data_IF_577405710810
#
_entry.id   IF_577405710810
#
_cell.length_a   1.000
_cell.length_b   1.000
_cell.length_c   1.000
_cell.angle_alpha   90.00
_cell.angle_beta   90.00
_cell.angle_gamma   90.00
#
_symmetry.space_group_name_H-M   'P 1'
#
loop_
_entity.id
_entity.type
_entity.pdbx_description
1 polymer ?
#
# COMPACT_ATOMS: atom_id res chain seq x y z
N UNK A 1 15.24 -5.57 -1.82
CA UNK A 1 15.12 -4.45 -2.28
C UNK A 1 15.37 -3.19 -1.72
N UNK A 2 14.53 -2.81 -0.49
CA UNK A 2 14.86 -1.33 -0.15
C UNK A 2 15.35 -1.51 1.10
N UNK A 3 16.05 -2.34 1.61
CA UNK A 3 16.38 -2.64 3.26
C UNK A 3 15.71 -2.18 4.59
N UNK A 4 14.53 -0.94 4.50
CA UNK A 4 13.26 -0.79 4.86
C UNK A 4 11.82 -0.46 4.49
N UNK A 5 10.70 -0.43 5.30
CA UNK A 5 9.91 -0.24 4.88
C UNK A 5 9.71 1.55 4.59
N UNK A 6 10.62 2.32 5.83
CA UNK A 6 10.40 3.81 5.49
C UNK A 6 11.45 4.13 3.90
N UNK A 7 12.37 3.17 3.47
CA UNK A 7 12.70 3.82 2.26
C UNK A 7 12.60 3.25 1.17
N UNK A 8 11.89 2.19 1.02
CA UNK A 8 10.46 2.23 0.14
C UNK A 8 8.98 2.96 0.45
N UNK A 9 9.14 3.66 1.50
CA UNK A 9 8.26 4.88 1.12
C UNK A 9 8.61 5.85 0.53
N UNK A 10 10.21 6.54 0.77
CA UNK A 10 10.84 7.16 -0.21
C UNK A 10 10.83 7.08 -1.47
N UNK A 11 10.95 5.76 -1.84
CA UNK A 11 11.20 5.46 -2.86
C UNK A 11 9.68 5.56 -3.33
N UNK A 12 8.65 5.06 -3.28
CA UNK A 12 7.32 5.23 -3.89
C UNK A 12 6.97 7.17 -3.47
N UNK A 13 7.93 7.90 -3.23
CA UNK A 13 7.37 9.36 -3.15
C UNK A 13 6.71 9.63 -1.96
N UNK A 14 6.37 9.23 -1.20
CA UNK A 14 6.16 9.62 0.28
C UNK A 14 7.38 10.67 0.64
N UNK A 15 7.19 11.56 1.13
CA UNK A 15 7.53 13.32 1.19
C UNK A 15 7.70 12.89 3.11
N UNK A 16 6.59 12.58 4.24
CA UNK A 16 6.56 12.66 5.05
C UNK A 16 7.98 12.75 6.05
N UNK A 17 8.22 13.57 6.54
CA UNK A 17 9.82 13.99 7.10
C UNK A 17 9.51 12.97 8.64
N UNK A 18 8.16 12.63 9.19
CA UNK A 18 8.48 11.96 10.19
C UNK A 18 8.00 10.35 9.80
N UNK A 19 7.13 9.92 9.14
CA UNK A 19 6.98 8.14 8.87
C UNK A 19 6.85 7.92 7.54
N UNK A 20 7.55 8.30 6.94
CA UNK A 20 7.46 8.14 5.30
C UNK A 20 6.59 6.68 4.88
N UNK A 21 7.22 5.09 5.58
CA UNK A 21 6.60 3.77 5.78
C UNK A 21 5.42 3.45 6.45
N UNK A 22 4.63 4.63 7.07
CA UNK A 22 3.27 4.40 8.04
C UNK A 22 2.68 4.50 6.52
N UNK A 23 2.84 5.20 5.69
CA UNK A 23 1.73 5.23 4.55
C UNK A 23 2.10 4.04 3.37
N UNK A 24 3.14 3.25 3.62
CA UNK A 24 3.39 2.19 2.85
C UNK A 24 2.33 0.69 4.02
N UNK A 25 2.88 0.98 4.92
CA UNK A 25 2.31 -0.24 5.97
C UNK A 25 0.34 0.24 5.69
N UNK A 26 -0.06 1.13 5.90
CA UNK A 26 -1.65 1.20 5.32
C UNK A 26 -1.79 1.11 4.41
N UNK A 27 -0.97 1.15 3.16
CA UNK A 27 -1.46 0.19 1.78
C UNK A 27 -1.33 -1.12 1.51
N UNK A 28 -0.20 -1.87 2.43
CA UNK A 28 -0.14 -2.90 2.35
C UNK A 28 -1.14 -3.59 3.06
N UNK A 29 -1.32 -3.26 4.39
CA UNK A 29 -3.08 -3.92 4.79
C UNK A 29 -4.22 -3.29 4.72
N UNK A 30 -4.28 -2.85 3.31
CA UNK A 30 -5.59 -2.60 2.54
C UNK A 30 -6.33 -1.29 3.18
N UNK A 31 -5.59 -0.45 4.27
CA UNK A 31 -6.17 0.70 4.90
C UNK A 31 -6.87 1.67 3.78
N UNK A 32 -5.66 1.75 3.18
CA UNK A 32 -5.67 2.96 1.98
C UNK A 32 -5.90 2.10 0.52
N UNK A 33 -6.85 2.43 -0.49
CA UNK A 33 -6.10 2.18 -1.59
C UNK A 33 -4.70 2.49 -2.65
N UNK A 34 -4.34 1.91 -3.38
CA UNK A 34 -3.48 2.47 -4.24
C UNK A 34 -3.04 3.60 -5.50
N UNK A 35 -3.21 4.73 -5.13
CA UNK A 35 -3.28 5.53 -6.74
C UNK A 35 -2.08 4.74 -7.82
N UNK A 36 -2.89 4.84 -9.18
CA UNK A 36 -2.15 4.13 -9.92
C UNK A 36 -1.15 4.51 -10.41
N UNK A 37 -0.52 5.46 -10.19
CA UNK A 37 1.10 5.99 -10.01
C UNK A 37 1.70 5.27 -8.98
N UNK A 38 1.56 5.41 -7.74
CA UNK A 38 2.02 3.99 -6.97
C UNK A 38 2.28 2.71 -6.86
N UNK A 39 1.53 2.73 -7.10
CA UNK A 39 0.90 0.92 -7.38
C UNK A 39 2.32 0.55 -9.11
N UNK A 40 2.51 1.71 -9.69
CA UNK A 40 2.93 1.45 -11.10
C UNK A 40 4.62 1.46 -10.43
N UNK A 41 4.82 2.38 -9.23
CA UNK A 41 6.44 2.67 -8.49
C UNK A 41 6.60 0.95 -7.80
N UNK A 42 5.09 0.86 -7.48
CA UNK A 42 5.84 -0.32 -6.77
C UNK A 42 5.77 -1.96 -7.86
N UNK A 43 5.25 -1.52 -8.72
CA UNK A 43 5.41 -2.29 -9.74
C UNK A 43 6.69 -2.88 -10.12
N UNK A 44 7.18 -1.76 -10.60
CA UNK A 44 8.44 -1.55 -10.94
C UNK A 44 9.87 -1.31 -10.01
N UNK A 45 9.23 -1.26 -8.89
CA UNK A 45 10.51 -1.40 -7.49
C UNK A 45 10.53 -2.96 -7.21
N UNK A 46 9.28 -3.64 -7.71
CA UNK A 46 9.67 -5.14 -7.53
C UNK A 46 9.54 -6.22 -8.56
N UNK A 47 9.67 -4.99 -9.79
CA UNK A 47 10.23 -6.21 -11.05
C UNK A 47 9.04 -7.03 -11.16
N UNK A 48 7.78 -6.67 -11.38
CA UNK A 48 6.20 -7.24 -11.50
C UNK A 48 5.59 -6.29 -12.71
N UNK A 49 5.07 -6.94 -13.28
CA UNK A 49 4.19 -6.62 -14.37
C UNK A 49 2.91 -6.16 -14.10
N UNK A 50 2.81 -4.88 -14.12
CA UNK A 50 1.24 -3.88 -13.42
C UNK A 50 0.04 -4.82 -13.82
N UNK A 51 -0.01 -5.68 -15.31
CA UNK A 51 -0.84 -6.02 -15.51
C UNK A 51 -1.13 -7.60 -14.63
N UNK A 52 -0.59 -8.20 -14.42
CA UNK A 52 -0.57 -8.79 -13.25
C UNK A 52 -1.56 -8.93 -12.30
N UNK A 53 -0.88 -8.08 -11.46
CA UNK A 53 -1.33 -7.54 -10.30
C UNK A 53 -2.97 -6.94 -10.29
N UNK A 54 -3.52 -6.07 -11.39
CA UNK A 54 -4.55 -5.51 -11.99
C UNK A 54 -5.86 -7.10 -11.83
N UNK A 55 -5.56 -7.96 -12.32
CA UNK A 55 -6.11 -9.36 -12.23
C UNK A 55 -6.93 -8.98 -10.63
N UNK A 56 -6.06 -8.99 -9.51
CA UNK A 56 -6.11 -8.63 -8.72
C UNK A 56 -7.31 -7.33 -7.59
N UNK A 57 -7.59 -6.92 -8.79
CA UNK A 57 -8.31 -5.86 -8.09
C UNK A 57 -9.90 -5.69 -7.53
N UNK A 58 -9.90 -5.53 -6.41
CA UNK A 58 -11.33 -5.07 -6.51
C UNK A 58 -12.19 -4.07 -5.93
N UNK A 59 -13.28 -4.17 -6.20
CA UNK A 59 -13.84 -2.74 -6.36
C UNK A 59 -13.60 -2.32 -4.84
N UNK A 60 -13.74 -0.64 -4.61
CA UNK A 60 -13.66 0.18 -4.00
C UNK A 60 -14.34 -0.07 -2.51
N UNK A 61 -15.60 -0.24 -2.44
CA UNK A 61 -16.95 -0.62 -1.79
C UNK A 61 -16.60 -1.95 -1.25
N UNK A 62 -15.89 -2.78 -1.48
CA UNK A 62 -15.40 -3.91 -0.73
C UNK A 62 -14.09 -4.10 -0.01
N UNK A 63 -13.02 -2.98 -0.48
CA UNK A 63 -11.95 -2.82 0.68
C UNK A 63 -12.13 -2.21 1.65
N UNK A 64 -12.72 -0.94 1.71
CA UNK A 64 -13.23 -0.39 2.88
C UNK A 64 -13.61 -1.21 3.70
N UNK A 65 -14.13 -2.06 3.75
CA UNK A 65 -15.44 -3.64 4.62
C UNK A 65 -14.02 -4.08 5.48
N UNK A 66 -12.69 -4.40 4.82
CA UNK A 66 -11.72 -4.96 5.22
C UNK A 66 -11.10 -4.36 6.31
N UNK A 67 -10.85 -3.16 5.90
CA UNK A 67 -10.38 -2.20 6.69
C UNK A 67 -10.63 -2.13 8.38
N UNK A 68 -12.02 -1.69 8.32
CA UNK A 68 -13.08 -1.49 9.45
C UNK A 68 -12.64 -2.41 10.09
N UNK A 69 -12.84 -4.12 10.02
CA UNK A 69 -12.84 -4.92 10.72
C UNK A 69 -11.48 -5.32 11.67
N UNK A 70 -10.45 -5.06 10.69
CA UNK A 70 -9.05 -5.20 11.07
C UNK A 70 -8.56 -4.48 12.45
N UNK A 71 -9.27 -2.78 12.53
CA UNK A 71 -8.80 -1.91 13.71
C UNK A 71 -9.73 -2.00 14.65
N UNK A 72 -10.69 -2.87 14.68
CA UNK A 72 -11.99 -3.08 15.39
C UNK A 72 -11.55 -4.33 16.28
N UNK A 73 -10.87 -5.16 15.51
CA UNK A 73 -10.56 -6.36 16.29
C UNK A 73 -8.73 -6.44 17.16
N UNK A 74 -8.32 -5.26 17.18
CA UNK A 74 -7.27 -5.12 18.12
C UNK A 74 -7.45 -3.97 19.47
N UNK A 75 -8.90 -3.61 19.49
CA UNK A 75 -9.14 -2.58 20.64
C UNK A 75 -10.14 -3.57 21.56
N UNK A 76 -10.17 -5.07 22.01
CA UNK A 76 -10.51 -5.54 22.96
C UNK A 76 -9.66 -6.83 23.56
#
# INVERSE_FOLDING_TARGET
KAGSVNQLGRILGYRSRVHPGWSVRQLLNGAQPFTMERLRALCEFLGYPISEILKYRVPRRRALNHVHNQFTAHEL
#
